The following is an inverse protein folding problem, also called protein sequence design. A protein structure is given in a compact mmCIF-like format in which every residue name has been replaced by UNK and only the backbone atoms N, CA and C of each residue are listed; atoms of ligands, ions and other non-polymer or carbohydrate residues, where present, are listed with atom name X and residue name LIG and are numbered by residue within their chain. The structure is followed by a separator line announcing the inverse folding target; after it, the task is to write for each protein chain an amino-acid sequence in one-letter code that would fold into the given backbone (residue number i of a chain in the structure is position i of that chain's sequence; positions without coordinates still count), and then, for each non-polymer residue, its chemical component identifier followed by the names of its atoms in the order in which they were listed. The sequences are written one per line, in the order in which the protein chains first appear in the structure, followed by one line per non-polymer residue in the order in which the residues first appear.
data_IF_802381227350
#
_entry.id   IF_802381227350
#
_cell.length_a   1.000
_cell.length_b   1.000
_cell.length_c   1.000
_cell.angle_alpha   90.00
_cell.angle_beta   90.00
_cell.angle_gamma   90.00
#
_symmetry.space_group_name_H-M   'P 1'
#
loop_
_entity.id
_entity.type
_entity.pdbx_description
1 polymer ?
#
# COMPACT_ATOMS: atom_id res chain seq x y z
N UNK A 1 -4.89 10.18 -25.31
CA UNK A 1 -3.32 9.83 -24.72
C UNK A 1 -3.23 10.09 -23.08
N UNK A 2 -3.03 8.75 -22.74
CA UNK A 2 -2.74 8.95 -21.14
C UNK A 2 -1.52 9.57 -21.03
N UNK A 3 -1.56 10.84 -20.36
CA UNK A 3 -0.44 11.98 -20.25
C UNK A 3 1.28 11.15 -19.33
N UNK A 4 1.85 11.03 -19.91
CA UNK A 4 2.81 10.77 -18.88
C UNK A 4 3.04 11.51 -17.71
N UNK A 5 2.93 12.61 -17.61
CA UNK A 5 2.92 13.24 -16.15
C UNK A 5 1.46 12.70 -15.21
N UNK A 6 0.74 12.38 -15.84
CA UNK A 6 -0.94 11.86 -14.99
C UNK A 6 -0.17 10.13 -14.31
N UNK A 7 0.99 9.28 -15.42
CA UNK A 7 1.01 8.38 -14.86
C UNK A 7 2.03 8.06 -14.03
N UNK A 8 2.76 9.39 -14.07
CA UNK A 8 4.23 9.63 -12.48
C UNK A 8 3.09 9.69 -11.69
N UNK A 9 2.25 10.40 -11.79
CA UNK A 9 1.59 10.90 -10.53
C UNK A 9 0.45 9.51 -10.07
N UNK A 10 0.21 8.50 -10.67
CA UNK A 10 -0.67 7.64 -10.53
C UNK A 10 0.56 6.60 -9.70
N UNK A 11 1.47 6.70 -10.22
CA UNK A 11 2.75 5.53 -10.11
C UNK A 11 3.18 6.35 -8.72
N UNK A 12 3.06 7.13 -8.30
CA UNK A 12 3.45 8.12 -6.89
C UNK A 12 2.85 7.54 -5.87
N UNK A 13 1.29 7.93 -6.52
CA UNK A 13 0.42 7.30 -5.36
C UNK A 13 0.81 5.72 -5.05
N UNK A 14 0.82 5.00 -5.94
CA UNK A 14 0.89 3.29 -5.87
C UNK A 14 1.78 3.15 -5.05
N UNK A 15 3.24 3.90 -5.32
CA UNK A 15 4.53 3.38 -4.32
C UNK A 15 4.00 3.85 -2.90
N UNK A 16 3.59 5.51 -2.38
CA UNK A 16 3.16 6.03 -0.99
C UNK A 16 2.68 5.18 -0.84
N UNK A 17 1.26 4.92 -1.55
CA UNK A 17 0.11 4.14 -0.73
C UNK A 17 0.79 2.27 -0.14
N UNK A 18 1.36 2.19 -1.27
CA UNK A 18 2.23 0.45 -1.00
C UNK A 18 3.27 0.55 0.11
N UNK A 19 3.89 1.13 0.56
CA UNK A 19 5.27 2.00 1.31
C UNK A 19 4.39 2.02 2.76
N UNK A 20 3.44 3.00 2.84
CA UNK A 20 2.45 2.61 3.86
C UNK A 20 1.59 1.43 4.17
N UNK A 21 0.98 0.82 3.57
CA UNK A 21 0.43 -0.46 3.65
C UNK A 21 1.53 -1.31 4.43
N UNK A 22 2.85 -1.30 3.47
CA UNK A 22 3.72 -2.20 4.50
C UNK A 22 4.24 -1.74 5.57
N UNK A 23 4.43 -0.42 5.61
CA UNK A 23 4.77 -0.57 7.30
C UNK A 23 4.11 -0.45 8.32
N UNK A 24 2.52 -0.25 8.73
CA UNK A 24 1.64 -0.83 9.13
C UNK A 24 1.07 -2.20 9.41
N UNK A 25 1.14 -2.95 7.93
CA UNK A 25 1.46 -4.76 8.23
C UNK A 25 2.72 -5.03 8.37
N UNK A 26 3.64 -4.45 8.43
CA UNK A 26 4.82 -5.26 9.42
C UNK A 26 4.77 -4.90 10.60
N UNK A 27 4.30 -3.74 11.11
CA UNK A 27 4.40 -3.08 13.01
C UNK A 27 3.12 -3.55 13.32
N UNK A 28 1.72 -3.82 12.68
CA UNK A 28 0.61 -4.59 13.35
C UNK A 28 0.85 -6.09 13.52
N UNK A 29 1.30 -6.73 12.34
CA UNK A 29 1.51 -8.39 11.58
C UNK A 29 2.77 -8.56 12.57
N UNK A 30 3.76 -8.16 13.09
CA UNK A 30 5.22 -8.05 14.14
C UNK A 30 4.53 -8.15 15.27
N UNK A 31 3.94 -6.68 15.64
CA UNK A 31 3.60 -6.86 17.24
C UNK A 31 2.43 -7.84 17.50
N UNK A 32 1.96 -8.25 16.49
CA UNK A 32 0.94 -9.49 16.63
C UNK A 32 1.86 -11.12 16.63
N UNK A 33 2.45 -11.35 15.76
CA UNK A 33 3.40 -12.06 15.91
C UNK A 33 4.44 -11.98 17.12
N UNK A 34 4.86 -11.00 17.94
CA UNK A 34 5.48 -11.02 18.80
C UNK A 34 4.90 -11.12 20.23
N UNK A 35 3.22 -10.89 20.41
CA UNK A 35 2.24 -11.34 21.39
C UNK A 35 1.94 -13.23 21.94
N UNK A 36 1.49 -13.86 20.63
CA UNK A 36 1.43 -15.16 19.98
C UNK A 36 2.67 -16.05 20.96
N UNK A 37 3.23 -16.19 21.30
CA UNK A 37 4.33 -16.82 21.45
C UNK A 37 4.28 -18.62 21.51
N UNK A 38 2.74 -19.32 21.41
CA UNK A 38 2.63 -20.38 21.24
C UNK A 38 2.45 -20.86 19.38
N UNK A 39 2.27 -20.41 18.41
CA UNK A 39 2.06 -20.22 17.50
C UNK A 39 3.37 -20.74 16.88
N UNK A 40 3.73 -21.50 15.84
CA UNK A 40 5.15 -21.78 15.13
C UNK A 40 5.70 -20.25 14.02
N UNK A 41 6.69 -20.29 13.69
CA UNK A 41 7.13 -19.18 13.34
C UNK A 41 7.10 -18.83 11.60
N UNK A 42 6.20 -20.01 11.45
CA UNK A 42 6.07 -20.18 9.79
C UNK A 42 4.66 -19.71 9.86
N UNK A 43 3.97 -19.71 10.68
CA UNK A 43 2.67 -19.60 10.63
C UNK A 43 2.63 -18.02 11.19
N UNK A 44 3.36 -17.30 11.97
CA UNK A 44 3.37 -16.09 12.49
C UNK A 44 3.71 -15.02 11.27
N UNK A 45 4.91 -15.63 10.62
CA UNK A 45 5.49 -15.00 9.23
C UNK A 45 4.10 -14.88 8.25
N UNK A 46 3.41 -15.90 8.07
CA UNK A 46 2.41 -16.31 7.48
C UNK A 46 1.21 -15.18 7.36
N UNK A 47 0.63 -14.67 9.02
CA UNK A 47 0.14 -13.82 8.61
C UNK A 47 0.19 -12.40 8.89
N UNK A 48 1.42 -12.36 9.30
CA UNK A 48 2.32 -10.85 9.34
C UNK A 48 2.13 -10.40 7.86
N UNK A 49 2.97 -11.45 6.69
CA UNK A 49 3.15 -10.84 5.72
C UNK A 49 1.73 -11.01 4.82
N UNK A 50 1.03 -11.62 5.10
CA UNK A 50 -0.61 -11.55 4.39
C UNK A 50 -1.52 -10.49 4.83
N UNK A 51 -1.33 -9.52 6.02
CA UNK A 51 -1.82 -8.56 6.86
C UNK A 51 -0.82 -7.41 5.82
N UNK A 52 0.43 -7.42 5.35
CA UNK A 52 0.88 -6.65 5.23
C UNK A 52 0.63 -6.27 3.65
N UNK A 53 0.67 -7.52 2.97
CA UNK A 53 0.51 -7.70 1.62
C UNK A 53 -0.87 -7.26 0.76
N UNK A 54 -1.95 -7.73 2.15
CA UNK A 54 -3.63 -7.16 1.96
C UNK A 54 -3.51 -5.39 1.91
N UNK A 55 -2.90 -4.54 2.98
CA UNK A 55 -3.11 -3.40 3.34
C UNK A 55 -1.82 -2.92 2.27
N UNK A 56 -0.90 -2.72 2.20
CA UNK A 56 -0.13 -2.45 0.93
C UNK A 56 -0.78 -2.49 -0.33
N UNK A 57 -1.46 -3.45 -0.92
CA UNK A 57 -2.48 -3.74 -2.05
C UNK A 57 -3.63 -2.60 -1.72
N UNK A 58 -4.44 -2.81 -0.48
CA UNK A 58 -5.68 -1.39 -0.47
C UNK A 58 -5.43 -0.04 -0.23
N UNK A 59 -4.24 0.33 0.19
CA UNK A 59 -3.59 1.56 0.20
C UNK A 59 -3.13 1.85 -0.95
N UNK A 60 -2.05 1.36 -1.96
CA UNK A 60 -2.10 1.07 -2.56
C UNK A 60 -2.51 1.57 -3.91
N UNK A 61 -3.82 0.74 -3.73
CA UNK A 61 -4.76 0.85 -4.75
C UNK A 61 -5.32 1.81 -5.04
N UNK A 62 -6.13 2.38 -3.62
CA UNK A 62 -6.75 3.74 -3.13
C UNK A 62 -6.23 4.70 -3.20
N UNK A 63 -4.96 5.25 -3.00
CA UNK A 63 -3.89 6.27 -3.29
C UNK A 63 -3.78 6.15 -5.15
N UNK A 64 -3.38 5.46 -5.86
CA UNK A 64 -3.37 5.57 -6.64
C UNK A 64 -4.31 5.85 -7.50
N UNK A 65 -5.47 5.08 -7.09
CA UNK A 65 -6.95 5.86 -7.82
C UNK A 65 -7.18 7.32 -7.58
N UNK A 66 -6.53 7.60 -6.40
CA UNK A 66 -6.94 9.03 -5.84
C UNK A 66 -6.06 9.90 -6.62
N UNK A 67 -4.84 9.73 -6.66
CA UNK A 67 -4.20 10.12 -7.57
C UNK A 67 -4.23 10.22 -9.42
N UNK A 68 -4.84 9.23 -9.51
CA UNK A 68 -4.96 9.44 -10.82
C UNK A 68 -6.96 10.35 -11.05
N UNK A 69 -7.44 10.63 -9.84
CA UNK A 69 -9.08 11.09 -10.19
C UNK A 69 -8.50 12.89 -9.98
N UNK A 70 -7.32 12.75 -8.62
CA UNK A 70 -7.12 14.42 -8.55
C UNK A 70 -6.42 15.49 -9.46
N UNK A 71 -4.71 13.95 -10.29
CA UNK A 71 -3.73 14.52 -10.77
C UNK A 71 -3.86 14.39 -12.25
N UNK A 72 -5.16 13.67 -12.64
CA UNK A 72 -5.34 13.87 -14.31
C UNK A 72 -6.67 14.32 -14.58
N UNK A 73 -7.78 14.67 -13.57
CA UNK A 73 -8.89 15.68 -13.42
C UNK A 73 -8.38 17.66 -13.81
N UNK A 74 -7.11 17.42 -13.23
CA UNK A 74 -6.42 18.87 -12.86
C UNK A 74 -5.75 19.24 -14.16
N UNK A 75 -5.31 18.63 -15.31
CA UNK A 75 -4.53 18.55 -16.62
C UNK A 75 -5.06 19.39 -17.28
N UNK A 76 -6.13 20.24 -16.92
CA UNK A 76 -7.33 21.42 -18.06
C UNK A 76 -6.59 22.51 -17.50
N UNK A 77 -5.38 22.96 -16.75
CA UNK A 77 -5.37 24.75 -16.06
C UNK A 77 -3.97 24.11 -16.18
N UNK A 78 -3.47 24.91 -17.21
CA UNK A 78 -1.87 25.28 -17.20
C UNK A 78 -0.74 25.52 -18.26
#
# INVERSE_FOLDING_TARGET
MIDDACVRKVQSGAILGGAVGATFGLLFGGLDAARYRSLSVSQRVGMATRATLGGAAVFGFFLAVGTAIRGCGGERRG
#
